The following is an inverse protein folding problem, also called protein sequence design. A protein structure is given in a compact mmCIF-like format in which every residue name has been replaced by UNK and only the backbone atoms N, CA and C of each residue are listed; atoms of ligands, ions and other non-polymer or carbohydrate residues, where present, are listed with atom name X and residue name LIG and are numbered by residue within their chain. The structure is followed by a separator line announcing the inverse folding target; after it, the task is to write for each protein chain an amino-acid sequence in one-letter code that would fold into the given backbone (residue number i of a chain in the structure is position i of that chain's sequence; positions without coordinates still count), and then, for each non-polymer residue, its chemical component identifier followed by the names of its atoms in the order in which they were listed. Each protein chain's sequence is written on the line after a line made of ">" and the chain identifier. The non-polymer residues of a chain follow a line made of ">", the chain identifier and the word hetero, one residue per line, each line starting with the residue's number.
data_IF_672054098047
#
_entry.id   IF_672054098047
#
_cell.length_a   1.000
_cell.length_b   1.000
_cell.length_c   1.000
_cell.angle_alpha   90.00
_cell.angle_beta   90.00
_cell.angle_gamma   90.00
#
_symmetry.space_group_name_H-M   'P 1'
#
loop_
_entity.id
_entity.type
_entity.pdbx_description
1 polymer ?
#
# COMPACT_ATOMS: atom_id res chain seq x y z
N UNK A 1 -23.60 -11.65 10.69
CA UNK A 1 -22.70 -12.84 9.61
C UNK A 1 -23.21 -13.00 8.42
N UNK A 2 -24.39 -12.57 7.97
CA UNK A 2 -24.53 -12.38 6.73
C UNK A 2 -24.05 -11.57 5.75
N UNK A 3 -23.84 -9.81 6.28
CA UNK A 3 -24.25 -8.56 5.87
C UNK A 3 -22.41 -8.51 5.73
N UNK A 4 -21.17 -8.88 6.32
CA UNK A 4 -19.94 -8.62 5.96
C UNK A 4 -19.66 -9.53 4.94
N UNK A 5 -20.28 -10.53 4.52
CA UNK A 5 -19.68 -11.51 3.45
C UNK A 5 -19.91 -11.08 2.25
N UNK A 6 -21.59 -10.73 1.96
CA UNK A 6 -21.67 -10.14 0.46
C UNK A 6 -20.97 -8.83 0.31
N UNK A 7 -20.48 -7.48 0.94
CA UNK A 7 -19.41 -7.17 1.24
C UNK A 7 -17.88 -7.44 0.91
N UNK A 8 -17.36 -8.06 1.35
CA UNK A 8 -16.20 -8.84 0.45
C UNK A 8 -16.58 -9.15 -0.97
N UNK A 9 -17.75 -10.00 -0.63
CA UNK A 9 -18.30 -10.81 -2.10
C UNK A 9 -17.95 -9.52 -3.38
N UNK A 10 -18.45 -8.46 -2.99
CA UNK A 10 -18.88 -7.59 -4.24
C UNK A 10 -17.37 -6.19 -3.95
N UNK A 11 -16.79 -6.40 -2.71
CA UNK A 11 -15.27 -5.21 -2.98
C UNK A 11 -14.19 -5.83 -3.75
N UNK A 12 -14.06 -7.23 -3.38
CA UNK A 12 -13.31 -8.34 -4.44
C UNK A 12 -12.97 -8.18 -4.94
N UNK A 13 -13.99 -8.32 -5.96
CA UNK A 13 -13.87 -8.34 -7.63
C UNK A 13 -13.16 -6.68 -7.95
N UNK A 14 -14.36 -5.44 -7.21
CA UNK A 14 -13.74 -4.46 -7.71
C UNK A 14 -12.34 -3.83 -7.03
N UNK A 15 -11.82 -4.05 -6.20
CA UNK A 15 -9.91 -4.14 -5.92
C UNK A 15 -9.36 -4.82 -7.15
N UNK A 16 -10.08 -5.87 -7.53
CA UNK A 16 -9.26 -6.91 -8.43
C UNK A 16 -9.06 -6.27 -9.93
N UNK A 17 -10.22 -5.63 -10.22
CA UNK A 17 -10.65 -4.81 -11.57
C UNK A 17 -9.85 -3.61 -11.41
N UNK A 18 -9.92 -3.10 -10.01
CA UNK A 18 -9.11 -1.19 -10.32
C UNK A 18 -7.69 -1.81 -10.36
N UNK A 19 -7.10 -2.95 -9.71
CA UNK A 19 -5.81 -2.76 -9.28
C UNK A 19 -5.13 -3.57 -11.04
N UNK A 20 -6.32 -4.47 -11.88
CA UNK A 20 -5.95 -4.64 -12.73
C UNK A 20 -5.74 -3.57 -13.98
N UNK A 21 -6.07 -2.47 -13.76
CA UNK A 21 -6.49 -1.26 -14.37
C UNK A 21 -5.35 -0.72 -13.98
N UNK A 22 -5.18 -0.47 -12.84
CA UNK A 22 -3.79 0.10 -12.86
C UNK A 22 -2.68 -0.28 -13.15
N UNK A 23 -2.47 -1.26 -13.47
CA UNK A 23 -1.31 -2.50 -14.07
C UNK A 23 -1.34 -1.95 -15.15
N UNK A 24 -2.28 -2.20 -16.39
CA UNK A 24 -2.79 -1.72 -17.15
C UNK A 24 -2.21 -0.30 -17.89
N UNK A 25 -2.63 0.55 -16.88
CA UNK A 25 -2.41 2.10 -17.23
C UNK A 25 -0.85 2.07 -16.83
N UNK A 26 -0.36 1.83 -15.82
CA UNK A 26 1.05 1.66 -15.54
C UNK A 26 1.52 0.89 -17.56
N UNK A 27 1.34 -0.22 -17.55
CA UNK A 27 2.00 -0.94 -18.91
C UNK A 27 2.19 0.23 -20.10
N UNK A 28 0.59 0.80 -20.37
CA UNK A 28 0.71 2.23 -20.75
C UNK A 28 1.67 3.27 -20.74
N UNK A 29 1.76 3.75 -19.77
CA UNK A 29 2.59 4.72 -19.16
C UNK A 29 3.66 4.33 -19.66
N UNK A 30 4.46 3.61 -19.47
CA UNK A 30 5.52 3.16 -19.65
C UNK A 30 6.18 3.00 -21.18
N UNK A 31 5.05 2.08 -21.87
CA UNK A 31 5.29 1.95 -23.07
C UNK A 31 4.81 2.58 -24.44
N UNK A 32 3.60 3.73 -24.26
CA UNK A 32 3.12 4.56 -25.30
C UNK A 32 3.93 5.82 -25.04
N UNK A 33 4.01 6.35 -23.96
CA UNK A 33 4.53 7.83 -24.14
C UNK A 33 5.89 7.53 -25.28
N UNK A 34 7.32 6.69 -24.99
CA UNK A 34 7.97 6.94 -25.80
C UNK A 34 8.48 6.47 -27.34
N UNK A 35 6.98 5.82 -27.98
CA UNK A 35 6.57 5.56 -29.09
C UNK A 35 6.10 6.93 -29.42
N UNK A 36 5.67 7.83 -29.08
CA UNK A 36 5.34 9.04 -29.73
C UNK A 36 6.00 9.82 -30.35
N UNK A 37 6.13 10.47 -31.91
CA UNK A 37 7.21 11.26 -32.30
C UNK A 37 7.27 12.67 -31.11
N UNK A 38 8.41 12.87 -30.91
CA UNK A 38 8.81 14.22 -30.51
C UNK A 38 7.78 15.22 -31.19
N UNK A 39 6.44 15.25 -31.28
CA UNK A 39 6.01 16.66 -31.36
C UNK A 39 5.79 18.00 -30.40
N UNK A 40 5.92 18.42 -30.52
CA UNK A 40 5.95 19.58 -29.93
C UNK A 40 4.87 20.21 -29.84
N UNK A 41 3.77 20.04 -28.94
CA UNK A 41 2.34 20.71 -29.05
C UNK A 41 2.62 22.17 -29.16
N UNK A 42 1.96 22.90 -30.38
CA UNK A 42 1.82 24.65 -30.46
C UNK A 42 1.20 25.29 -29.33
N UNK A 43 1.55 26.06 -28.89
CA UNK A 43 0.99 26.92 -27.55
C UNK A 43 1.61 26.38 -25.96
N UNK A 44 1.82 25.28 -25.68
CA UNK A 44 2.35 24.78 -24.56
C UNK A 44 3.91 24.62 -24.41
N UNK A 45 4.71 24.39 -25.60
CA UNK A 45 6.38 24.13 -25.33
C UNK A 45 6.40 22.98 -25.08
N UNK A 46 6.08 22.01 -24.86
CA UNK A 46 5.67 20.88 -24.33
C UNK A 46 5.82 19.64 -25.16
N UNK A 47 6.24 18.27 -25.40
CA UNK A 47 6.16 17.27 -25.74
C UNK A 47 4.58 17.00 -25.70
N UNK A 48 4.09 15.72 -26.56
CA UNK A 48 3.15 15.23 -26.61
C UNK A 48 3.72 14.56 -25.85
N UNK A 49 4.67 13.47 -25.78
CA UNK A 49 4.89 12.16 -25.23
C UNK A 49 4.75 12.39 -23.68
N UNK A 50 5.11 13.72 -23.07
CA UNK A 50 5.07 14.23 -21.75
C UNK A 50 3.58 14.25 -21.39
N UNK A 51 2.63 14.88 -22.14
CA UNK A 51 1.21 15.28 -21.84
C UNK A 51 0.56 13.96 -21.81
N UNK A 52 1.00 12.49 -22.48
CA UNK A 52 0.05 11.24 -22.67
C UNK A 52 1.07 10.63 -21.55
N UNK A 53 1.63 10.81 -20.74
CA UNK A 53 2.68 10.29 -19.64
C UNK A 53 2.04 11.34 -18.27
N UNK A 54 1.60 12.04 -18.48
CA UNK A 54 0.56 12.52 -16.97
C UNK A 54 -0.60 12.03 -17.41
N UNK A 55 -1.76 12.22 -18.22
CA UNK A 55 -2.70 12.22 -17.96
C UNK A 55 -3.13 10.10 -17.57
N UNK A 56 -1.46 9.43 -18.55
CA UNK A 56 -1.27 8.00 -17.56
C UNK A 56 -1.72 7.97 -16.60
N UNK A 57 -0.79 8.85 -16.06
CA UNK A 57 -0.19 9.01 -14.30
C UNK A 57 -1.64 9.30 -13.29
N UNK A 58 -2.24 10.01 -14.32
CA UNK A 58 -3.31 10.71 -13.07
C UNK A 58 -4.38 9.78 -13.16
N UNK A 59 -4.95 8.87 -14.59
CA UNK A 59 -5.66 8.09 -14.66
C UNK A 59 -5.19 6.27 -13.72
N UNK A 60 -4.12 6.02 -13.81
CA UNK A 60 -3.52 5.15 -12.75
C UNK A 60 -3.58 5.38 -11.66
N UNK A 61 -3.45 6.79 -10.75
CA UNK A 61 -3.34 6.94 -9.69
C UNK A 61 -4.71 6.79 -9.44
N UNK A 62 -6.00 7.28 -9.88
CA UNK A 62 -7.48 7.16 -9.86
C UNK A 62 -7.81 5.69 -9.43
N UNK A 63 -7.32 4.97 -10.35
CA UNK A 63 -7.34 3.49 -10.27
C UNK A 63 -6.58 2.84 -9.12
N UNK A 64 -5.32 3.51 -8.37
CA UNK A 64 -5.06 2.85 -7.66
C UNK A 64 -5.61 3.41 -5.98
N UNK A 65 -5.79 4.89 -6.17
CA UNK A 65 -6.30 5.11 -4.32
C UNK A 65 -7.91 4.37 -4.80
N UNK A 66 -8.71 3.85 -5.66
CA UNK A 66 -9.33 3.28 -5.00
C UNK A 66 -9.70 1.33 -4.97
N UNK A 67 -8.47 0.81 -5.63
CA UNK A 67 -8.01 -0.17 -5.09
C UNK A 67 -7.10 -0.42 -3.54
N UNK A 68 -6.83 0.58 -3.54
CA UNK A 68 -6.40 0.83 -1.86
C UNK A 68 -7.46 1.22 -1.07
N UNK A 69 -8.19 2.18 -1.30
CA UNK A 69 -9.42 1.97 -0.69
C UNK A 69 -10.44 0.80 -0.25
N UNK A 70 -10.46 0.02 -1.61
CA UNK A 70 -11.12 -1.47 -1.47
C UNK A 70 -10.41 -2.58 -0.32
N UNK A 71 -8.92 -2.10 -0.87
CA UNK A 71 -8.16 -3.38 0.35
C UNK A 71 -8.03 -2.51 1.57
N UNK A 72 -7.87 -1.86 1.71
CA UNK A 72 -7.78 -1.16 3.70
C UNK A 72 -9.44 -1.69 4.09
N UNK A 73 -10.40 -2.14 3.41
CA UNK A 73 -11.37 -2.19 3.76
C UNK A 73 -11.84 -4.24 3.68
N UNK A 74 -11.32 -4.84 2.93
CA UNK A 74 -11.05 -5.45 2.95
C UNK A 74 -10.05 -6.27 3.70
N UNK A 75 -9.21 -5.51 4.03
CA UNK A 75 -7.83 -5.86 5.42
C UNK A 75 -8.68 -5.87 6.92
N UNK A 76 -9.31 -5.04 6.87
CA UNK A 76 -10.29 -5.13 8.01
C UNK A 76 -10.97 -6.03 8.72
N UNK A 77 -11.72 -6.50 7.28
CA UNK A 77 -12.70 -7.87 7.46
C UNK A 77 -11.57 -9.31 7.68
N UNK A 78 -10.14 -9.34 6.80
CA UNK A 78 -9.36 -10.49 6.90
C UNK A 78 -9.08 -10.25 8.43
N UNK A 79 -8.67 -9.21 8.32
CA UNK A 79 -8.41 -9.00 10.38
C UNK A 79 -9.07 -9.75 11.05
N UNK A 80 -10.40 -8.95 11.10
CA UNK A 80 -11.19 -9.28 12.17
C UNK A 80 -11.77 -11.37 11.70
N UNK A 81 -11.25 -11.64 10.62
CA UNK A 81 -11.43 -12.83 10.49
C UNK A 81 -10.52 -13.88 11.43
N UNK A 82 -8.84 -13.18 10.94
CA UNK A 82 -7.83 -13.84 11.71
C UNK A 82 -7.81 -14.29 12.95
N UNK A 83 -8.38 -12.56 13.59
CA UNK A 83 -8.61 -12.53 14.79
C UNK A 83 -9.37 -13.17 16.01
N UNK A 84 -10.48 -13.34 15.01
CA UNK A 84 -11.76 -14.53 15.57
C UNK A 84 -11.27 -15.69 15.72
N UNK A 85 -10.15 -16.50 14.27
CA UNK A 85 -9.45 -17.54 14.65
C UNK A 85 -8.54 -18.07 15.57
N UNK A 86 -7.77 -16.96 15.77
CA UNK A 86 -6.36 -17.09 16.89
C UNK A 86 -7.08 -17.13 18.58
N UNK A 87 -8.52 -16.30 18.53
CA UNK A 87 -8.87 -16.23 19.69
C UNK A 87 -8.40 -14.39 20.39
N UNK A 88 -7.10 -13.90 19.87
CA UNK A 88 -6.18 -12.60 20.57
C UNK A 88 -7.92 -11.69 20.18
N UNK A 89 -7.93 -10.68 21.49
CA UNK A 89 -8.88 -9.51 21.64
C UNK A 89 -8.38 -8.54 20.92
N UNK A 90 -7.28 -8.29 19.72
CA UNK A 90 -6.63 -7.55 19.47
C UNK A 90 -7.20 -7.10 18.29
N UNK A 91 -8.38 -6.52 18.19
CA UNK A 91 -9.09 -5.84 16.94
C UNK A 91 -8.84 -4.46 16.68
N UNK A 92 -7.47 -4.11 17.31
CA UNK A 92 -7.34 -2.25 17.15
C UNK A 92 -5.75 -2.26 16.61
N UNK A 93 -4.92 -3.07 17.24
CA UNK A 93 -3.43 -2.88 16.41
C UNK A 93 -3.58 -3.18 14.73
N UNK A 94 -4.21 -4.45 15.00
CA UNK A 94 -4.35 -5.50 13.22
C UNK A 94 -4.69 -3.79 12.24
N UNK A 95 -5.58 -3.22 13.00
CA UNK A 95 -6.05 -2.14 11.37
C UNK A 95 -5.88 -1.03 11.32
N UNK A 96 -4.63 -0.41 12.96
CA UNK A 96 -3.62 0.40 12.86
C UNK A 96 -2.11 0.32 11.39
N UNK A 97 -2.03 -1.20 12.09
CA UNK A 97 -0.74 -1.78 11.22
C UNK A 97 -1.24 -1.77 9.31
N UNK A 98 -2.64 -1.86 9.08
CA UNK A 98 -3.14 -2.03 7.61
C UNK A 98 -2.85 -0.78 7.14
N UNK A 99 -3.62 0.21 7.56
CA UNK A 99 -3.61 1.53 7.84
C UNK A 99 -1.87 2.25 7.07
N UNK A 100 -1.29 1.72 8.08
CA UNK A 100 0.64 2.00 8.03
C UNK A 100 1.01 2.17 6.51
N UNK A 101 0.65 0.56 6.54
CA UNK A 101 0.96 0.01 5.06
C UNK A 101 0.57 0.91 4.02
N UNK A 102 -0.89 1.11 3.90
CA UNK A 102 -1.34 2.35 2.75
C UNK A 102 -0.59 3.42 2.85
N UNK A 103 -0.30 3.68 3.90
CA UNK A 103 0.28 5.32 3.95
C UNK A 103 1.88 5.15 3.14
N UNK A 104 2.50 3.84 3.65
CA UNK A 104 3.87 3.64 2.85
C UNK A 104 3.37 3.81 1.48
N UNK A 105 2.64 3.30 0.68
CA UNK A 105 2.04 2.87 -0.53
C UNK A 105 1.78 4.68 -0.96
N UNK A 106 1.19 4.93 -0.22
CA UNK A 106 0.32 6.31 -0.54
C UNK A 106 1.94 6.86 -0.67
N UNK A 107 2.36 7.33 0.07
CA UNK A 107 3.71 7.77 -0.19
C UNK A 107 4.62 7.83 -1.11
N UNK A 108 5.09 6.23 -1.41
CA UNK A 108 6.10 5.77 -2.92
C UNK A 108 5.51 6.98 -3.79
N UNK A 109 3.89 6.38 -4.14
CA UNK A 109 3.02 6.88 -5.32
C UNK A 109 3.32 8.49 -5.50
N UNK A 110 3.08 9.20 -4.50
CA UNK A 110 3.18 10.64 -4.18
C UNK A 110 4.90 11.14 -4.84
N UNK A 111 6.13 10.10 -3.84
CA UNK A 111 7.43 10.56 -4.22
C UNK A 111 7.09 10.22 -5.51
N UNK A 112 7.14 9.25 -6.11
CA UNK A 112 7.23 8.47 -7.81
C UNK A 112 6.89 9.70 -8.87
N UNK A 113 5.53 9.97 -8.54
CA UNK A 113 4.59 10.90 -9.23
C UNK A 113 5.36 12.91 -9.56
N UNK A 114 5.84 12.88 -8.02
CA UNK A 114 6.29 14.43 -7.78
C UNK A 114 7.94 14.76 -8.03
N UNK A 115 8.60 13.48 -8.03
CA UNK A 115 9.79 13.46 -8.09
C UNK A 115 10.49 14.16 -9.40
N UNK A 116 9.96 13.55 -10.57
CA UNK A 116 9.78 14.26 -11.98
C UNK A 116 9.64 15.36 -12.40
N UNK A 117 8.30 15.85 -11.90
CA UNK A 117 8.02 17.35 -11.74
C UNK A 117 8.87 18.30 -11.63
N UNK A 118 9.44 18.04 -10.11
CA UNK A 118 10.21 19.11 -9.33
C UNK A 118 11.91 19.04 -10.31
N UNK A 119 12.20 17.63 -10.71
CA UNK A 119 13.40 17.53 -11.41
C UNK A 119 13.74 18.17 -13.02
N UNK A 120 12.12 18.97 -13.10
CA UNK A 120 11.97 19.85 -14.40
C UNK A 120 12.60 21.31 -13.97
N UNK A 121 12.65 22.16 -12.71
CA UNK A 121 12.76 23.24 -12.34
C UNK A 121 14.35 23.53 -12.63
N UNK A 122 14.24 24.89 -13.53
CA UNK A 122 15.68 25.33 -13.66
C UNK A 122 16.49 25.57 -12.11
N UNK A 123 17.40 25.20 -12.25
CA UNK A 123 19.07 25.39 -11.19
C UNK A 123 18.78 24.93 -9.96
N UNK A 124 17.44 24.29 -9.64
CA UNK A 124 17.40 23.27 -8.55
C UNK A 124 16.92 22.08 -8.38
N UNK A 125 16.43 21.78 -9.58
CA UNK A 125 15.63 20.47 -9.55
C UNK A 125 15.79 19.58 -9.45
N UNK A 126 17.26 19.24 -9.71
CA UNK A 126 18.12 18.13 -8.76
C UNK A 126 18.13 17.91 -7.42
N UNK A 127 18.05 19.06 -6.81
CA UNK A 127 18.47 19.08 -5.44
C UNK A 127 16.80 18.77 -4.95
N UNK A 128 15.96 19.27 -5.38
CA UNK A 128 14.36 19.47 -5.14
C UNK A 128 13.90 17.52 -5.03
N UNK A 129 14.06 17.11 -6.33
CA UNK A 129 13.88 16.02 -6.53
C UNK A 129 14.56 15.03 -5.63
N UNK A 130 15.64 14.77 -5.42
CA UNK A 130 16.45 13.89 -4.40
C UNK A 130 16.09 14.00 -3.18
N UNK A 131 16.19 15.38 -2.59
CA UNK A 131 15.79 15.76 -1.29
C UNK A 131 14.05 15.21 -1.18
N UNK A 132 13.02 15.22 -2.40
CA UNK A 132 11.64 14.59 -2.02
C UNK A 132 12.10 13.19 -1.87
N UNK A 133 12.99 12.20 -2.63
CA UNK A 133 13.01 11.30 -2.62
C UNK A 133 13.73 10.56 -1.04
N UNK A 134 14.83 11.37 -0.50
CA UNK A 134 15.17 10.95 0.70
C UNK A 134 13.99 10.89 1.59
N UNK A 135 13.23 12.43 2.01
CA UNK A 135 12.84 12.81 3.09
C UNK A 135 11.39 11.48 2.27
N UNK A 136 11.15 10.75 1.30
CA UNK A 136 9.75 9.81 1.26
C UNK A 136 10.20 8.45 1.85
N UNK A 137 11.61 8.30 1.56
CA UNK A 137 12.52 7.21 2.09
C UNK A 137 12.53 7.20 3.68
N UNK A 138 12.76 8.21 4.48
CA UNK A 138 12.70 8.53 5.72
C UNK A 138 11.53 8.18 6.40
N UNK A 139 10.49 8.54 5.38
CA UNK A 139 8.73 8.20 6.27
C UNK A 139 8.80 6.86 5.94
N UNK A 140 8.77 5.80 4.80
CA UNK A 140 8.41 4.97 4.65
C UNK A 140 9.36 4.25 6.25
N UNK A 141 10.64 4.05 5.53
CA UNK A 141 10.95 3.64 7.11
C UNK A 141 10.45 3.68 8.81
N UNK A 142 10.38 4.73 8.57
CA UNK A 142 9.40 5.11 9.89
C UNK A 142 8.08 4.48 10.52
N UNK A 143 7.26 4.17 9.28
CA UNK A 143 6.28 3.50 8.99
C UNK A 143 6.40 2.16 8.93
N UNK A 144 7.44 1.64 8.19
CA UNK A 144 8.07 0.28 8.42
C UNK A 144 8.45 -0.19 9.68
N UNK A 145 8.99 0.58 10.79
CA UNK A 145 9.49 0.41 12.30
C UNK A 145 8.13 0.27 13.37
N UNK A 146 6.95 1.21 12.69
CA UNK A 146 6.09 1.02 13.67
C UNK A 146 4.92 -0.23 13.26
N UNK A 147 5.10 -0.68 12.09
CA UNK A 147 4.64 -2.34 11.68
C UNK A 147 5.13 -2.96 12.29
N UNK A 148 6.50 -2.96 12.21
CA UNK A 148 7.12 -3.96 13.04
C UNK A 148 7.12 -3.99 14.53
N UNK A 149 7.54 -2.88 14.92
CA UNK A 149 7.10 -2.94 16.36
C UNK A 149 5.56 -3.58 16.65
N UNK A 150 4.56 -3.35 15.66
CA UNK A 150 3.48 -3.81 16.77
C UNK A 150 3.48 -5.57 15.83
N UNK A 151 3.93 -6.16 14.92
CA UNK A 151 4.13 -7.26 14.69
C UNK A 151 4.84 -8.26 15.73
N UNK A 152 6.16 -7.61 16.07
CA UNK A 152 6.55 -8.16 17.35
C UNK A 152 6.14 -8.09 18.32
N UNK A 153 4.89 -7.29 19.34
CA UNK A 153 3.95 -7.70 20.03
C UNK A 153 2.95 -8.88 19.75
N UNK A 154 3.05 -8.77 18.67
CA UNK A 154 2.06 -10.13 18.10
C UNK A 154 2.41 -11.66 18.25
N UNK A 155 3.40 -11.50 17.72
CA UNK A 155 4.57 -12.65 18.16
C UNK A 155 4.71 -13.06 19.73
N UNK A 156 4.82 -12.18 20.24
CA UNK A 156 5.41 -12.58 21.59
C UNK A 156 4.47 -12.70 21.95
N UNK A 157 2.74 -12.54 22.58
CA UNK A 157 1.64 -12.23 22.96
C UNK A 157 1.81 -14.44 22.44
N UNK A 158 1.38 -14.29 21.71
CA UNK A 158 1.58 -15.89 20.92
C UNK A 158 2.27 -16.66 21.85
N UNK A 159 3.64 -16.06 21.66
CA UNK A 159 5.05 -17.27 22.01
C UNK A 159 4.91 -17.40 23.56
N UNK A 160 3.94 -16.95 24.41
CA UNK A 160 3.72 -16.38 25.73
C UNK A 160 2.47 -17.56 25.59
N UNK A 161 1.31 -17.40 25.71
CA UNK A 161 0.27 -18.66 25.15
C UNK A 161 0.79 -19.80 24.60
N UNK A 162 1.36 -20.23 23.84
CA UNK A 162 2.11 -21.43 23.67
C UNK A 162 3.34 -22.10 24.55
N UNK A 163 3.38 -21.37 25.12
CA UNK A 163 4.67 -21.62 26.30
C UNK A 163 3.67 -22.28 27.56
N UNK A 164 2.51 -21.56 27.99
CA UNK A 164 1.59 -21.39 29.02
C UNK A 164 0.91 -23.07 28.78
N UNK A 165 0.93 -23.06 27.51
CA UNK A 165 -0.57 -24.49 27.20
C UNK A 165 0.77 -25.67 27.41
N UNK A 166 1.74 -25.67 26.56
CA UNK A 166 3.13 -26.70 26.96
C UNK A 166 3.16 -26.77 28.20
N UNK A 167 3.45 -25.74 29.28
CA UNK A 167 3.44 -25.61 30.75
C UNK A 167 2.44 -26.64 31.65
N UNK A 168 1.15 -26.61 31.00
CA UNK A 168 0.31 -27.05 31.32
C UNK A 168 0.14 -28.72 31.08
N UNK A 169 -0.08 -28.59 29.84
CA UNK A 169 0.09 -30.08 29.40
C UNK A 169 1.02 -30.78 29.87
N UNK A 170 2.59 -30.46 30.67
CA UNK A 170 3.25 -30.98 30.81
C UNK A 170 2.82 -31.37 32.29
N UNK A 171 2.05 -30.55 33.17
CA UNK A 171 2.02 -30.64 34.38
C UNK A 171 0.61 -31.76 34.42
N UNK A 172 -0.42 -31.64 34.01
CA UNK A 172 -1.28 -32.78 33.72
C UNK A 172 -0.58 -34.57 33.67
N UNK A 173 0.39 -34.41 32.65
CA UNK A 173 1.29 -36.03 32.48
C UNK A 173 1.75 -36.23 33.37
N UNK A 174 2.24 -35.40 34.64
CA UNK A 174 3.35 -36.00 35.44
C UNK A 174 2.91 -36.35 37.25
N UNK A 175 1.33 -36.59 37.04
CA UNK A 175 0.10 -36.44 37.52
C UNK A 175 -0.63 -37.63 37.67
N UNK A 176 -0.34 -38.78 36.78
CA UNK A 176 -0.82 -39.81 36.57
C UNK A 176 0.58 -41.05 36.92
#
# INVERSE_FOLDING_TARGET
>A
MKVKGEEIRRRLPRLVTNLIMAIIFWIISVFIPPTLPSLIVPGINTEASTLVWILTMVIMAIFLIRALTDALVLGDVLTDVLVKKLGVKEEQASKRAAREFVYIIVIVLVVTAVSPLLATVQDVGYYLSTATVYIGLGLVILFIYDIGRIVYKIIEEKAESFADYFAQMKQNKSSE
#
